data_IF_672940864949
#
_entry.id   IF_672940864949
#
_cell.length_a   1.000
_cell.length_b   1.000
_cell.length_c   1.000
_cell.angle_alpha   90.00
_cell.angle_beta   90.00
_cell.angle_gamma   90.00
#
_symmetry.space_group_name_H-M   'P 1'
#
loop_
_entity.id
_entity.type
_entity.pdbx_description
1 polymer ?
#
# COMPACT_ATOMS: atom_id res chain seq x y z
N UNK A 1 34.47 16.13 15.72
CA UNK A 1 33.29 15.35 15.68
C UNK A 1 32.34 16.42 16.15
N UNK A 2 30.86 16.08 15.51
CA UNK A 2 29.32 16.60 16.12
C UNK A 2 29.29 18.00 14.87
N UNK A 3 28.26 17.90 14.16
CA UNK A 3 26.92 18.62 13.99
C UNK A 3 26.47 17.67 13.34
N UNK A 4 25.04 16.91 14.35
CA UNK A 4 23.83 17.72 14.88
C UNK A 4 22.79 18.07 13.85
N UNK A 5 21.78 17.91 13.77
CA UNK A 5 20.24 18.20 13.73
C UNK A 5 20.22 18.45 11.69
N UNK A 6 19.12 17.99 11.02
CA UNK A 6 17.83 17.94 11.38
C UNK A 6 16.99 16.93 10.37
N UNK A 7 16.25 16.21 10.15
CA UNK A 7 15.10 16.22 9.93
C UNK A 7 15.16 15.61 8.11
N UNK A 8 15.14 14.14 7.47
CA UNK A 8 14.77 14.31 6.16
C UNK A 8 13.35 15.01 6.23
N UNK A 9 13.96 16.03 4.94
CA UNK A 9 12.30 16.61 4.33
C UNK A 9 11.98 15.99 3.53
N UNK A 10 11.10 15.12 4.18
CA UNK A 10 9.89 13.95 3.35
C UNK A 10 9.16 15.18 2.89
N UNK A 11 9.54 16.03 1.84
CA UNK A 11 8.84 16.82 0.95
C UNK A 11 7.52 15.87 0.16
N UNK A 12 6.53 15.86 1.18
CA UNK A 12 5.52 15.31 0.76
C UNK A 12 4.66 15.77 -0.41
N UNK A 13 5.18 15.91 -1.67
CA UNK A 13 4.61 16.32 -2.87
C UNK A 13 4.11 14.71 -2.61
N UNK A 14 2.73 15.21 -3.23
CA UNK A 14 1.87 13.82 -3.06
C UNK A 14 1.83 13.23 -4.57
N UNK A 15 2.95 12.41 -4.60
CA UNK A 15 3.59 11.44 -5.21
C UNK A 15 2.60 9.97 -5.22
N UNK A 16 1.58 9.34 -5.16
CA UNK A 16 1.39 7.73 -4.39
C UNK A 16 2.39 7.04 -4.83
N UNK A 17 3.62 7.53 -3.87
CA UNK A 17 4.62 6.56 -4.50
C UNK A 17 5.18 6.19 -3.07
N UNK A 18 4.96 5.22 -2.24
CA UNK A 18 6.20 4.94 -0.85
C UNK A 18 7.28 4.31 -1.10
N UNK A 19 8.25 4.61 0.07
CA UNK A 19 9.50 3.80 0.18
C UNK A 19 9.14 2.70 1.22
N UNK A 20 9.24 1.35 1.21
CA UNK A 20 9.01 1.19 2.60
C UNK A 20 10.22 -0.02 2.15
N UNK A 21 11.07 -0.45 3.88
CA UNK A 21 12.37 -0.93 4.11
C UNK A 21 12.45 -2.43 4.64
N UNK A 22 12.51 -3.45 3.89
CA UNK A 22 12.36 -5.02 4.02
C UNK A 22 13.02 -5.26 5.52
N UNK A 23 13.62 -6.23 6.18
CA UNK A 23 13.71 -7.03 7.00
C UNK A 23 15.09 -7.23 6.79
N UNK A 24 15.62 -7.24 5.43
CA UNK A 24 16.91 -7.11 5.15
C UNK A 24 17.72 -5.52 5.09
N UNK A 25 16.71 -4.66 5.12
CA UNK A 25 17.46 -2.97 5.11
C UNK A 25 17.14 -2.63 3.32
N UNK A 26 16.31 -3.36 2.49
CA UNK A 26 16.72 -2.88 1.80
C UNK A 26 15.20 -1.87 1.01
N UNK A 27 15.77 -0.82 0.42
CA UNK A 27 14.99 0.26 0.01
C UNK A 27 13.94 -0.11 -1.11
N UNK A 28 12.61 -0.33 -1.20
CA UNK A 28 12.01 -1.11 -2.11
C UNK A 28 10.72 0.09 -1.94
N UNK A 29 10.87 0.85 -3.69
CA UNK A 29 9.91 1.69 -4.47
C UNK A 29 8.62 1.07 -4.14
N UNK A 30 7.40 1.60 -4.18
CA UNK A 30 6.08 1.18 -4.53
C UNK A 30 5.17 2.17 -5.09
N UNK A 31 4.35 1.64 -5.97
CA UNK A 31 3.05 2.68 -6.14
C UNK A 31 2.31 2.34 -5.38
N UNK A 32 1.38 3.06 -4.46
CA UNK A 32 -0.06 3.16 -4.15
C UNK A 32 -1.16 3.29 -5.52
N UNK A 33 -1.54 1.99 -6.06
CA UNK A 33 -2.70 2.04 -6.80
C UNK A 33 -3.62 2.23 -6.36
N UNK A 34 -4.51 1.98 -5.56
CA UNK A 34 -5.82 1.87 -4.77
C UNK A 34 -5.57 1.79 -3.08
N UNK A 35 -6.08 2.47 -2.48
CA UNK A 35 -6.66 2.14 -1.41
C UNK A 35 -8.21 1.91 -1.03
N UNK A 36 -8.31 0.67 -0.42
CA UNK A 36 -9.90 0.08 0.31
C UNK A 36 -10.06 -0.70 1.32
N UNK A 37 -11.28 -0.36 2.27
CA UNK A 37 -11.54 -0.82 3.39
C UNK A 37 -12.37 -1.66 3.26
N UNK A 38 -12.46 -3.10 3.80
CA UNK A 38 -12.97 -4.59 3.76
C UNK A 38 -13.29 -4.54 5.32
N UNK A 39 -14.82 -4.99 5.61
CA UNK A 39 -14.26 -5.64 7.16
C UNK A 39 -13.95 -4.58 8.44
N UNK A 40 -14.37 -3.80 8.22
CA UNK A 40 -13.17 -2.23 8.72
C UNK A 40 -11.74 -2.01 9.11
N UNK A 41 -11.00 -2.56 8.35
CA UNK A 41 -9.83 -3.25 7.96
C UNK A 41 -9.49 -2.33 6.81
N UNK A 42 -8.33 -1.72 6.79
CA UNK A 42 -8.00 -0.54 5.85
C UNK A 42 -6.74 -1.64 4.63
N UNK A 43 -7.17 -1.44 3.18
CA UNK A 43 -5.91 -2.42 2.43
C UNK A 43 -5.57 -1.56 1.29
N UNK A 44 -3.87 -1.45 0.98
CA UNK A 44 -3.60 -0.60 -0.15
C UNK A 44 -3.05 -1.44 -0.98
N UNK A 45 -3.64 -1.60 -2.29
CA UNK A 45 -2.81 -1.78 -3.37
C UNK A 45 -1.79 -1.32 -4.20
N UNK A 46 -0.14 -1.97 -3.95
CA UNK A 46 0.93 -1.30 -4.19
C UNK A 46 1.07 -2.04 -5.51
N UNK A 47 1.78 -1.27 -6.04
CA UNK A 47 2.89 -2.00 -7.36
C UNK A 47 4.20 -1.74 -6.98
N UNK A 48 5.41 -2.86 -7.48
CA UNK A 48 6.75 -2.72 -6.97
C UNK A 48 7.05 -1.67 -8.43
N UNK A 49 7.96 -0.40 -8.39
CA UNK A 49 8.35 -0.19 -9.13
C UNK A 49 9.59 -0.78 -10.02
N UNK A 50 10.38 -1.48 -9.22
CA UNK A 50 11.46 -1.83 -9.82
C UNK A 50 11.44 -3.58 -10.52
N UNK A 51 9.87 -4.18 -10.97
CA UNK A 51 9.34 -4.99 -11.21
C UNK A 51 8.12 -5.46 -11.26
N UNK A 52 7.42 -4.19 -12.55
CA UNK A 52 5.92 -3.61 -12.46
C UNK A 52 5.19 -5.75 -13.35
N UNK A 53 6.17 -5.93 -13.56
CA UNK A 53 5.98 -7.56 -14.64
C UNK A 53 5.55 -8.33 -13.22
N UNK A 54 5.86 -8.73 -11.61
CA UNK A 54 5.36 -9.42 -11.04
C UNK A 54 3.80 -9.37 -10.71
N UNK A 55 3.38 -7.34 -10.99
CA UNK A 55 2.10 -7.61 -10.49
C UNK A 55 1.47 -7.06 -9.48
N UNK A 56 0.56 -6.04 -9.26
CA UNK A 56 0.25 -5.59 -7.91
C UNK A 56 -0.01 -5.94 -7.13
N UNK A 57 0.06 -6.00 -5.68
CA UNK A 57 0.61 -6.79 -3.89
C UNK A 57 -0.32 -5.85 -3.34
N UNK A 58 -1.06 -6.46 -2.23
CA UNK A 58 -2.03 -6.00 -1.50
C UNK A 58 -1.42 -6.35 0.01
N UNK A 59 -1.39 -5.13 0.81
CA UNK A 59 -1.03 -4.82 2.01
C UNK A 59 -1.99 -4.32 3.14
N UNK A 60 -2.52 -5.49 4.10
CA UNK A 60 -3.43 -4.71 4.94
C UNK A 60 -2.54 -3.49 5.77
N UNK A 61 -3.77 -2.40 5.74
CA UNK A 61 -3.12 -0.99 6.79
C UNK A 61 -3.30 -1.21 8.04
N UNK A 62 -3.18 -1.25 9.09
CA UNK A 62 -3.35 -1.42 10.66
C UNK A 62 -3.00 0.35 11.13
N UNK A 63 -3.04 0.83 12.20
CA UNK A 63 -3.03 2.17 12.71
C UNK A 63 -2.69 1.30 14.03
N UNK A 64 -1.64 1.04 14.43
CA UNK A 64 -1.19 0.90 15.52
C UNK A 64 0.28 2.17 16.12
N UNK A 65 -0.56 2.21 17.49
CA UNK A 65 -0.01 3.63 18.13
C UNK A 65 -0.03 4.82 17.39
N UNK A 66 -0.57 5.06 16.63
CA UNK A 66 -0.92 6.26 15.41
C UNK A 66 0.00 6.45 14.38
N UNK A 67 0.45 5.10 14.26
CA UNK A 67 1.74 4.38 13.10
C UNK A 67 0.80 3.78 12.22
N UNK A 68 0.86 3.78 10.93
CA UNK A 68 0.03 3.28 9.68
C UNK A 68 1.27 2.04 9.46
N UNK A 69 0.78 1.30 9.71
CA UNK A 69 1.42 -0.51 9.96
C UNK A 69 0.81 -1.58 8.93
N UNK A 70 1.84 -1.97 7.46
CA UNK A 70 1.30 -2.08 6.47
C UNK A 70 1.48 -3.96 6.84
N UNK A 71 0.96 -4.92 6.90
CA UNK A 71 0.93 -6.32 6.82
C UNK A 71 0.68 -7.06 6.02
N UNK A 72 1.40 -8.44 5.63
CA UNK A 72 1.24 -8.74 4.36
C UNK A 72 0.11 -9.80 4.52
N UNK A 73 -0.54 -10.19 3.45
CA UNK A 73 -1.69 -11.09 3.80
C UNK A 73 -1.58 -12.06 3.46
N UNK A 74 -1.26 -13.44 4.65
CA UNK A 74 -0.86 -14.40 4.32
C UNK A 74 -1.86 -15.43 4.05
N UNK A 75 -3.58 -14.89 4.06
CA UNK A 75 -4.47 -15.54 3.89
C UNK A 75 -5.08 -15.55 2.76
N UNK A 76 -5.01 -16.82 2.00
CA UNK A 76 -5.84 -16.26 0.32
C UNK A 76 -7.47 -16.47 0.58
N UNK A 77 -7.95 -16.76 1.12
CA UNK A 77 -9.07 -16.43 1.67
C UNK A 77 -9.78 -14.88 1.84
N UNK A 78 -8.89 -14.09 2.43
CA UNK A 78 -8.74 -12.57 3.02
C UNK A 78 -7.93 -11.90 1.29
N UNK A 79 -7.32 -12.22 1.11
CA UNK A 79 -6.67 -12.23 -0.32
C UNK A 79 -7.61 -11.69 -1.41
N UNK A 80 -8.45 -12.95 -1.11
CA UNK A 80 -9.50 -12.85 -2.51
C UNK A 80 -10.64 -11.68 -2.07
N UNK A 81 -11.32 -12.02 -1.25
CA UNK A 81 -12.24 -10.94 -0.62
C UNK A 81 -11.81 -9.38 -0.78
N UNK A 82 -10.73 -8.94 -1.09
CA UNK A 82 -10.25 -7.54 -1.04
C UNK A 82 -10.30 -7.53 -2.74
N UNK A 83 -9.72 -8.61 -3.09
CA UNK A 83 -9.68 -8.59 -4.92
C UNK A 83 -11.25 -8.53 -5.35
N UNK A 84 -11.91 -9.39 -4.64
CA UNK A 84 -13.44 -9.10 -4.90
C UNK A 84 -14.11 -7.71 -4.73
N UNK A 85 -13.68 -7.23 -3.73
CA UNK A 85 -13.88 -5.30 -3.19
C UNK A 85 -13.50 -4.88 -4.32
N UNK A 86 -12.08 -5.04 -4.91
CA UNK A 86 -11.90 -3.85 -5.92
C UNK A 86 -12.26 -4.19 -6.75
N UNK A 87 -12.67 -5.35 -7.37
CA UNK A 87 -12.81 -5.70 -8.67
C UNK A 87 -14.69 -5.09 -8.85
N UNK A 88 -15.68 -5.14 -8.07
CA UNK A 88 -16.71 -4.50 -7.67
C UNK A 88 -16.90 -3.70 -7.63
N UNK A 89 -16.30 -2.58 -6.84
CA UNK A 89 -15.57 -0.96 -6.94
C UNK A 89 -15.80 -0.53 -8.58
N UNK A 90 -14.72 -1.10 -9.27
CA UNK A 90 -14.16 -1.05 -10.65
C UNK A 90 -15.50 -1.03 -11.52
N UNK A 91 -16.65 -1.85 -11.14
CA UNK A 91 -17.42 -2.64 -12.06
C UNK A 91 -18.95 -2.00 -11.75
N UNK A 92 -19.12 -1.07 -10.77
CA UNK A 92 -19.93 -0.66 -10.33
C UNK A 92 -20.76 0.67 -10.75
N UNK A 93 -19.76 1.61 -11.77
CA UNK A 93 -19.67 2.80 -12.70
C UNK A 93 -20.34 2.04 -14.33
N UNK A 94 -20.75 1.51 -14.59
CA UNK A 94 -20.72 0.41 -15.77
C UNK A 94 -22.43 0.09 -16.11
N UNK A 95 -23.41 1.18 -14.89
CA UNK A 95 -24.68 1.41 -15.83
C UNK A 95 -25.18 2.68 -15.82
N UNK A 96 -25.11 2.96 -16.86
CA UNK A 96 -26.73 3.38 -17.50
C UNK A 96 -25.83 4.37 -19.06
N UNK A 97 -26.72 3.98 -20.02
CA UNK A 97 -27.19 4.73 -20.98
C UNK A 97 -27.93 3.80 -21.98
#
# INVERSE_FOLDING_TARGET
MAHEHNNHDHDHEHNDHITLIDEDGNELEFTIVQYLEVDDKGYAVLLPEDDPESGAVIFRVETEDGEEVLYDIEDDDEFQRVIDALEEEDWGNFDEE
#
